data_IF_887091199448
#
_entry.id   IF_887091199448
#
_cell.length_a   1.000
_cell.length_b   1.000
_cell.length_c   1.000
_cell.angle_alpha   90.00
_cell.angle_beta   90.00
_cell.angle_gamma   90.00
#
_symmetry.space_group_name_H-M   'P 1'
#
loop_
_entity.id
_entity.type
_entity.pdbx_description
1 polymer ?
#
# COMPACT_ATOMS: atom_id res chain seq x y z
N UNK A 1 -5.73 25.15 -8.50
CA UNK A 1 -5.82 23.79 -9.61
C UNK A 1 -4.67 23.48 -8.83
N UNK A 2 -4.89 21.98 -8.16
CA UNK A 2 -3.80 21.27 -8.01
C UNK A 2 -3.12 20.49 -9.35
N UNK A 3 -2.09 20.59 -9.34
CA UNK A 3 -1.17 20.14 -10.55
C UNK A 3 -1.49 18.63 -10.61
N UNK A 4 -1.12 17.27 -11.56
CA UNK A 4 -1.58 16.24 -11.66
C UNK A 4 -0.58 15.72 -10.98
N UNK A 5 0.26 16.06 -10.49
CA UNK A 5 1.05 15.19 -9.46
C UNK A 5 0.70 15.49 -8.37
N UNK A 6 0.50 16.81 -7.64
CA UNK A 6 -0.48 17.17 -6.02
C UNK A 6 -1.92 16.02 -6.27
N UNK A 7 -2.27 16.06 -7.50
CA UNK A 7 -3.71 15.07 -7.11
C UNK A 7 -3.45 13.79 -6.82
N UNK A 8 -2.11 13.26 -7.74
CA UNK A 8 -1.84 11.66 -7.85
C UNK A 8 -1.57 11.57 -6.07
N UNK A 9 -0.75 12.21 -5.27
CA UNK A 9 0.26 12.25 -3.84
C UNK A 9 -1.27 12.17 -3.37
N UNK A 10 -2.00 13.47 -3.64
CA UNK A 10 -3.53 13.47 -2.73
C UNK A 10 -4.11 11.92 -2.82
N UNK A 11 -4.21 11.72 -3.89
CA UNK A 11 -4.90 9.85 -4.03
C UNK A 11 -4.55 8.65 -3.03
N UNK A 12 -3.24 8.94 -3.04
CA UNK A 12 -2.09 8.00 -2.25
C UNK A 12 -2.40 7.99 -0.85
N UNK A 13 -2.29 9.50 -0.14
CA UNK A 13 -2.48 10.15 0.84
C UNK A 13 -4.06 9.44 1.55
N UNK A 14 -5.08 9.49 0.24
CA UNK A 14 -6.31 9.59 0.83
C UNK A 14 -6.94 7.88 0.80
N UNK A 15 -6.78 7.03 0.03
CA UNK A 15 -5.94 5.54 0.05
C UNK A 15 -5.62 5.23 1.16
N UNK A 16 -4.82 5.42 2.14
CA UNK A 16 -3.69 5.26 2.84
C UNK A 16 -5.04 5.58 3.96
N UNK A 17 -5.41 6.53 4.31
CA UNK A 17 -6.48 7.45 5.49
C UNK A 17 -7.69 6.49 5.30
N UNK A 18 -7.80 6.32 4.14
CA UNK A 18 -9.02 5.06 4.25
C UNK A 18 -8.84 3.57 4.83
N UNK A 19 -8.22 3.30 4.70
CA UNK A 19 -7.56 2.26 5.22
C UNK A 19 -6.87 2.21 6.38
N UNK A 20 -6.21 3.18 6.76
CA UNK A 20 -5.65 3.18 8.39
C UNK A 20 -6.68 4.07 9.36
N UNK A 21 -6.82 3.27 10.79
CA UNK A 21 -7.04 3.76 11.86
C UNK A 21 -8.66 3.05 11.67
N UNK A 22 -8.99 2.04 10.82
CA UNK A 22 -9.81 1.25 11.20
C UNK A 22 -9.89 0.15 12.42
N UNK A 23 -8.40 -0.15 12.80
CA UNK A 23 -8.29 -0.98 13.79
C UNK A 23 -6.60 -0.16 14.31
N UNK A 24 -7.10 0.63 15.73
CA UNK A 24 -6.07 0.96 16.59
C UNK A 24 -5.60 2.71 16.02
N UNK A 25 -4.01 2.52 15.13
CA UNK A 25 -3.51 3.76 15.03
C UNK A 25 -3.84 4.56 13.31
N UNK A 26 -4.29 5.78 13.49
CA UNK A 26 -4.69 6.02 12.01
C UNK A 26 -3.42 6.44 10.89
N UNK A 27 -2.22 6.34 11.55
CA UNK A 27 -0.85 6.76 10.82
C UNK A 27 -0.20 5.39 10.36
N UNK A 28 -0.94 4.45 10.91
CA UNK A 28 -0.69 2.99 10.55
C UNK A 28 -1.65 1.85 10.12
N UNK A 29 -1.38 1.18 9.07
CA UNK A 29 -1.62 0.02 8.76
C UNK A 29 -1.72 -1.59 9.29
N UNK A 30 -2.69 -1.61 10.50
CA UNK A 30 -2.31 -2.99 10.33
C UNK A 30 -2.31 -4.41 9.23
N UNK A 31 -2.09 -5.63 9.47
CA UNK A 31 -1.98 -6.56 8.73
C UNK A 31 -3.51 -7.27 7.61
N UNK A 32 -4.59 -6.83 8.56
CA UNK A 32 -5.82 -6.90 8.30
C UNK A 32 -6.06 -5.77 6.90
N UNK A 33 -5.74 -4.45 7.52
CA UNK A 33 -6.21 -2.85 6.72
C UNK A 33 -5.38 -3.03 5.52
N UNK A 34 -3.92 -4.05 5.50
CA UNK A 34 -3.22 -3.54 4.38
C UNK A 34 -3.74 -4.78 3.10
N UNK A 35 -4.04 -5.99 3.81
CA UNK A 35 -4.70 -6.99 2.72
C UNK A 35 -5.95 -6.49 2.30
N UNK A 36 -6.48 -5.96 3.06
CA UNK A 36 -8.41 -5.01 2.63
C UNK A 36 -7.82 -3.64 1.12
N UNK A 37 -6.23 -2.99 1.46
CA UNK A 37 -6.38 -1.98 0.60
C UNK A 37 -5.64 -3.07 -0.24
N UNK A 38 -4.76 -3.72 -0.32
CA UNK A 38 -4.14 -4.32 -1.72
C UNK A 38 -5.18 -5.24 -2.41
N UNK A 39 -6.58 -6.06 -1.92
CA UNK A 39 -7.59 -6.64 -2.35
C UNK A 39 -8.34 -5.74 -2.95
N UNK A 40 -8.85 -4.29 -2.40
CA UNK A 40 -9.54 -3.50 -2.92
C UNK A 40 -9.07 -2.64 -3.88
N UNK A 41 -8.22 -1.92 -3.60
CA UNK A 41 -7.36 -1.05 -4.60
C UNK A 41 -6.28 -1.39 -5.56
N UNK A 42 -5.96 -3.10 -5.99
CA UNK A 42 -4.95 -2.98 -6.41
C UNK A 42 -5.40 -4.59 -7.28
N UNK A 43 -5.65 -4.20 -8.39
CA UNK A 43 -5.69 -5.19 -9.78
C UNK A 43 -4.97 -6.72 -9.48
N UNK A 44 -4.06 -6.74 -8.51
CA UNK A 44 -3.22 -7.63 -8.22
C UNK A 44 -3.35 -8.50 -7.39
N UNK A 45 -4.37 -7.90 -6.47
CA UNK A 45 -4.58 -8.14 -5.31
C UNK A 45 -5.62 -9.20 -4.82
N UNK A 46 -6.34 -9.50 -6.24
CA UNK A 46 -6.98 -10.44 -6.14
C UNK A 46 -6.63 -12.08 -6.67
N UNK A 47 -5.13 -12.04 -6.90
CA UNK A 47 -4.62 -13.06 -7.04
C UNK A 47 -3.47 -13.40 -6.35
N UNK A 48 -3.74 -12.54 -5.10
CA UNK A 48 -2.42 -12.85 -4.09
C UNK A 48 -3.26 -13.54 -3.18
N UNK A 49 -2.21 -14.69 -2.77
CA UNK A 49 -3.06 -15.80 -1.86
C UNK A 49 -2.46 -14.57 0.13
N UNK A 50 -3.33 -15.31 0.89
CA UNK A 50 -2.96 -14.91 2.32
C UNK A 50 -1.74 -15.34 3.14
N UNK A 51 -0.88 -15.70 2.07
CA UNK A 51 0.51 -16.58 2.41
C UNK A 51 1.31 -14.98 1.86
N UNK A 52 1.15 -14.99 0.52
CA UNK A 52 1.71 -13.78 0.10
C UNK A 52 1.69 -12.35 0.41
N UNK A 53 0.51 -11.99 0.56
CA UNK A 53 0.14 -11.05 1.70
C UNK A 53 1.18 -10.68 2.79
N UNK A 54 1.08 -12.03 3.94
CA UNK A 54 1.37 -11.81 5.02
C UNK A 54 3.19 -11.65 4.76
N UNK A 55 3.41 -12.47 3.66
CA UNK A 55 5.26 -12.09 3.15
C UNK A 55 5.18 -10.81 2.89
N UNK A 56 4.23 -10.15 2.00
CA UNK A 56 4.42 -8.67 1.06
C UNK A 56 4.65 -8.05 2.63
N UNK A 57 3.59 -8.26 3.62
CA UNK A 57 3.66 -7.18 5.36
C UNK A 57 4.80 -7.21 5.52
N UNK A 58 5.40 -8.57 5.89
CA UNK A 58 6.96 -9.08 6.64
C UNK A 58 8.14 -7.88 5.50
N UNK A 59 7.97 -8.22 4.27
CA UNK A 59 8.33 -7.00 3.22
C UNK A 59 8.57 -5.75 3.79
N UNK A 60 7.28 -5.05 4.15
CA UNK A 60 7.07 -3.66 4.47
C UNK A 60 7.41 -3.37 5.67
N UNK A 61 6.94 -4.05 6.43
CA UNK A 61 7.11 -3.89 8.30
C UNK A 61 8.65 -3.92 8.31
N UNK A 62 9.78 -2.70 7.80
CA UNK A 62 11.30 -2.75 7.90
C UNK A 62 11.66 -2.85 9.42
N UNK A 63 10.47 -2.03 10.20
CA UNK A 63 11.25 -1.73 12.11
C UNK A 63 10.51 -3.01 12.32
N UNK A 64 10.25 -4.07 12.33
CA UNK A 64 9.36 -5.01 12.54
C UNK A 64 8.52 -4.98 13.91
N UNK A 65 7.53 -3.76 13.88
CA UNK A 65 6.71 -3.39 14.70
C UNK A 65 5.14 -4.04 14.11
N UNK A 66 5.04 -4.74 13.56
CA UNK A 66 3.80 -5.50 13.05
C UNK A 66 2.65 -4.84 12.52
N UNK A 67 3.10 -2.97 12.57
CA UNK A 67 2.62 -2.22 11.47
C UNK A 67 3.08 -1.62 10.04
N UNK A 68 2.55 -1.37 9.48
CA UNK A 68 3.05 -0.32 7.79
C UNK A 68 2.58 1.46 8.45
N UNK A 69 3.62 1.78 8.07
CA UNK A 69 3.45 3.56 8.77
C UNK A 69 3.24 4.01 6.99
N UNK A 70 3.35 5.28 6.93
CA UNK A 70 2.62 5.99 5.62
C UNK A 70 4.27 5.84 4.61
N UNK A 71 5.38 5.99 5.16
CA UNK A 71 6.53 5.44 4.65
C UNK A 71 7.30 4.43 3.94
N UNK A 72 6.67 3.13 4.53
CA UNK A 72 6.46 1.89 4.20
C UNK A 72 5.88 1.67 3.24
N UNK A 73 4.66 2.21 3.22
CA UNK A 73 3.31 2.33 2.17
C UNK A 73 4.02 2.81 1.23
N UNK A 74 4.57 4.26 1.07
CA UNK A 74 4.84 4.93 -0.38
C UNK A 74 6.03 3.48 -0.72
N UNK A 75 6.65 3.26 -0.28
CA UNK A 75 8.19 2.89 -0.43
C UNK A 75 7.45 1.65 -1.21
N UNK A 76 6.93 0.88 -0.98
CA UNK A 76 6.10 -0.07 -1.32
C UNK A 76 5.18 0.42 -2.68
N UNK A 77 4.87 1.47 -2.72
CA UNK A 77 3.87 1.63 -4.12
C UNK A 77 4.92 2.06 -4.81
N UNK A 78 5.99 2.75 -4.63
CA UNK A 78 7.73 2.70 -5.46
C UNK A 78 7.78 1.70 -6.37
N UNK A 79 7.58 0.77 -5.41
CA UNK A 79 8.49 -0.84 -5.79
C UNK A 79 7.87 -1.48 -6.81
N UNK A 80 6.24 -0.88 -6.67
CA UNK A 80 4.72 -1.45 -7.08
C UNK A 80 5.01 -0.57 -8.89
N UNK A 81 5.65 0.51 -8.75
CA UNK A 81 5.31 1.58 -10.21
C UNK A 81 6.81 0.76 -10.51
N UNK A 82 7.12 0.20 -10.02
CA UNK A 82 9.29 0.08 -10.69
C UNK A 82 8.55 -1.13 -11.74
N UNK A 83 7.63 -2.02 -11.29
CA UNK A 83 7.22 -3.20 -11.82
C UNK A 83 6.38 -3.23 -13.07
N UNK A 84 5.21 -2.05 -12.71
CA UNK A 84 4.06 -1.71 -14.08
C UNK A 84 4.63 -0.85 -14.65
N UNK A 85 5.88 -0.38 -14.70
CA UNK A 85 6.68 0.68 -15.66
C UNK A 85 7.70 -0.36 -16.24
N UNK A 86 8.04 -1.68 -15.85
CA UNK A 86 8.92 -2.43 -16.77
C UNK A 86 7.86 -3.18 -17.67
N UNK A 87 6.54 -3.80 -17.04
CA UNK A 87 5.48 -4.20 -17.92
C UNK A 87 4.51 -2.98 -18.78
N UNK A 88 4.73 -2.17 -18.69
CA UNK A 88 4.20 -0.92 -19.63
C UNK A 88 5.13 -0.44 -20.57
N UNK A 89 6.61 -0.85 -20.57
CA UNK A 89 8.07 -0.80 -21.24
C UNK A 89 8.23 -1.86 -21.98
N UNK A 90 7.56 -2.96 -21.83
CA UNK A 90 7.37 -4.20 -22.55
C UNK A 90 6.18 -4.29 -23.58
#
# INVERSE_FOLDING_TARGET
>A
MACPLDQAIGLLVAIFHKYSGREGDKNTLSKSELKELIQKELTIGAKLQDAEIAKLMDDLDRNKDQVVNFQEYVTFLGALAMIYNDVLRG
#
